data_IF_433110744246
#
_entry.id   IF_433110744246
#
_cell.length_a   1.000
_cell.length_b   1.000
_cell.length_c   1.000
_cell.angle_alpha   90.00
_cell.angle_beta   90.00
_cell.angle_gamma   90.00
#
_symmetry.space_group_name_H-M   'P 1'
#
loop_
_entity.id
_entity.type
_entity.pdbx_description
1 polymer ?
#
# COMPACT_ATOMS: atom_id res chain seq x y z
N UNK A 1 3.43 17.90 17.72
CA UNK A 1 3.80 17.76 16.38
C UNK A 1 2.83 17.14 15.07
N UNK A 2 2.87 17.27 14.25
CA UNK A 2 1.84 17.07 13.40
C UNK A 2 0.89 15.64 13.57
N UNK A 3 1.17 14.88 13.92
CA UNK A 3 0.58 13.40 14.84
C UNK A 3 -0.68 14.07 15.44
N UNK A 4 -0.77 15.13 15.89
CA UNK A 4 -1.87 15.73 17.49
C UNK A 4 -3.10 16.21 16.27
N UNK A 5 -2.93 16.65 15.29
CA UNK A 5 -3.47 17.52 13.86
C UNK A 5 -5.33 16.14 14.01
N UNK A 6 -5.99 16.81 14.09
CA UNK A 6 -7.28 16.48 13.91
C UNK A 6 -7.85 15.63 12.65
N UNK A 7 -6.61 16.22 11.60
CA UNK A 7 -7.28 16.34 10.60
C UNK A 7 -5.94 14.92 9.75
N UNK A 8 -4.56 14.45 10.89
CA UNK A 8 -3.80 13.54 10.51
C UNK A 8 -3.99 12.06 11.57
N UNK A 9 -4.18 11.14 10.76
CA UNK A 9 -4.48 9.64 11.05
C UNK A 9 -2.80 8.91 10.93
N UNK A 10 -1.75 9.54 11.83
CA UNK A 10 -0.92 8.01 12.23
C UNK A 10 -1.30 6.61 12.19
N UNK A 11 -0.59 6.17 11.81
CA UNK A 11 -0.73 4.28 12.45
C UNK A 11 0.85 3.92 11.57
N UNK A 12 1.06 2.67 12.09
CA UNK A 12 2.30 2.42 11.78
C UNK A 12 2.20 0.74 11.52
N UNK A 13 2.23 0.21 10.33
CA UNK A 13 1.65 -0.85 9.87
C UNK A 13 2.35 -2.14 10.83
N UNK A 14 1.19 -2.65 11.40
CA UNK A 14 1.59 -3.80 12.05
C UNK A 14 1.04 -5.20 11.73
N UNK A 15 1.41 -6.01 11.48
CA UNK A 15 1.79 -7.59 10.53
C UNK A 15 0.71 -8.20 11.33
N UNK A 16 -0.64 -7.90 12.11
CA UNK A 16 -1.29 -8.77 12.62
C UNK A 16 -2.67 -8.87 11.96
N UNK A 17 -3.34 -9.72 11.76
CA UNK A 17 -4.66 -9.62 11.50
C UNK A 17 -5.59 -9.06 12.40
N UNK A 18 -5.48 -9.24 13.43
CA UNK A 18 -6.23 -8.28 14.76
C UNK A 18 -5.59 -6.50 14.51
N UNK A 19 -4.80 -6.39 14.16
CA UNK A 19 -3.88 -5.37 14.01
C UNK A 19 -4.95 -4.76 12.59
N UNK A 20 -5.32 -5.32 11.47
CA UNK A 20 -5.84 -4.99 9.94
C UNK A 20 -7.04 -5.00 10.58
N UNK A 21 -8.05 -5.57 11.52
CA UNK A 21 -9.17 -5.04 11.96
C UNK A 21 -9.68 -3.76 12.56
N UNK A 22 -8.54 -4.20 13.64
CA UNK A 22 -8.34 -2.72 14.36
C UNK A 22 -7.78 -1.35 13.07
N UNK A 23 -7.11 -1.34 12.21
CA UNK A 23 -6.61 -0.15 11.38
C UNK A 23 -8.10 -0.05 10.74
N UNK A 24 -8.82 -0.74 10.18
CA UNK A 24 -9.94 -0.72 8.68
C UNK A 24 -11.04 0.31 10.03
N UNK A 25 -11.30 -0.20 11.03
CA UNK A 25 -12.25 0.29 11.90
C UNK A 25 -11.32 1.77 12.42
N UNK A 26 -10.31 1.81 12.52
CA UNK A 26 -9.64 3.69 12.59
C UNK A 26 -9.67 4.14 11.72
N UNK A 27 -9.34 4.07 10.30
CA UNK A 27 -9.63 4.19 9.20
C UNK A 27 -11.05 5.27 9.24
N UNK A 28 -12.45 3.90 9.44
CA UNK A 28 -13.44 4.48 8.88
C UNK A 28 -13.77 5.77 9.46
N UNK A 29 -13.38 5.86 11.36
CA UNK A 29 -13.58 6.28 12.14
C UNK A 29 -13.19 7.92 11.95
N UNK A 30 -11.36 7.89 11.26
CA UNK A 30 -11.45 9.24 11.02
C UNK A 30 -11.75 9.89 9.92
N UNK A 31 -12.51 8.64 8.88
CA UNK A 31 -13.25 9.68 7.72
C UNK A 31 -14.51 10.50 8.08
N UNK A 32 -14.95 9.45 8.96
CA UNK A 32 -16.17 10.05 9.65
C UNK A 32 -16.60 8.68 10.53
N UNK A 33 -17.09 9.32 11.80
CA UNK A 33 -17.48 7.85 13.12
C UNK A 33 -18.87 7.17 12.71
N UNK A 34 -19.36 7.82 11.68
CA UNK A 34 -20.97 7.12 11.45
C UNK A 34 -20.21 5.48 9.89
N UNK A 35 -18.71 5.62 9.89
CA UNK A 35 -18.83 4.45 8.99
C UNK A 35 -18.09 3.29 9.99
N UNK A 36 -17.41 3.57 11.10
CA UNK A 36 -16.94 2.84 12.11
C UNK A 36 -18.48 2.22 12.16
N UNK A 37 -19.22 2.78 13.22
CA UNK A 37 -20.32 2.27 13.60
C UNK A 37 -21.57 1.58 12.89
N UNK A 38 -21.18 1.84 11.59
CA UNK A 38 -21.89 0.93 10.49
C UNK A 38 -21.10 -0.32 10.70
N UNK A 39 -19.48 -0.18 10.83
CA UNK A 39 -19.07 -1.34 10.36
C UNK A 39 -19.01 -2.66 11.71
N UNK A 40 -19.00 -1.54 12.24
CA UNK A 40 -19.26 -2.44 13.79
C UNK A 40 -20.74 -3.21 13.94
N UNK A 41 -21.65 -2.22 13.67
CA UNK A 41 -23.04 -3.43 13.45
C UNK A 41 -23.21 -3.93 12.70
N UNK A 42 -22.67 -4.06 11.56
CA UNK A 42 -22.49 -5.21 10.29
C UNK A 42 -21.27 -5.73 9.92
N UNK A 43 -21.58 -7.16 11.19
CA UNK A 43 -19.94 -7.92 11.11
C UNK A 43 -19.47 -8.64 9.29
N UNK A 44 -20.71 -8.83 8.73
CA UNK A 44 -20.36 -8.94 7.76
C UNK A 44 -20.08 -7.91 6.46
N UNK A 45 -20.35 -6.73 6.41
CA UNK A 45 -19.44 -5.58 6.01
C UNK A 45 -18.31 -5.59 6.60
N UNK A 46 -17.90 -5.84 8.05
CA UNK A 46 -16.55 -5.21 8.22
C UNK A 46 -15.68 -6.52 7.62
N UNK A 47 -16.04 -8.04 7.73
CA UNK A 47 -14.99 -9.16 6.94
C UNK A 47 -15.28 -8.54 5.55
N UNK A 48 -16.06 -8.10 4.79
CA UNK A 48 -16.00 -7.69 3.16
C UNK A 48 -14.93 -6.71 3.45
N UNK A 49 -15.08 -5.82 3.96
CA UNK A 49 -13.66 -4.53 4.16
C UNK A 49 -12.34 -5.27 4.26
N UNK A 50 -12.20 -6.32 5.42
CA UNK A 50 -11.08 -6.81 5.69
C UNK A 50 -10.80 -8.15 4.47
N UNK A 51 -11.48 -8.54 3.69
CA UNK A 51 -11.32 -9.43 2.49
C UNK A 51 -11.10 -8.82 1.64
N UNK A 52 -11.75 -7.68 0.63
CA UNK A 52 -11.21 -6.98 -0.41
C UNK A 52 -10.15 -6.10 -0.12
N UNK A 53 -9.22 -5.88 1.06
CA UNK A 53 -8.04 -5.63 1.21
C UNK A 53 -6.87 -6.05 2.00
N UNK A 54 -7.35 -7.73 1.73
CA UNK A 54 -6.65 -8.74 2.66
C UNK A 54 -5.61 -8.55 1.32
N UNK A 55 -4.16 -9.14 1.77
CA UNK A 55 -2.81 -9.09 1.16
C UNK A 55 -2.79 -10.25 -0.08
N UNK A 56 -3.61 -11.11 0.39
CA UNK A 56 -4.25 -12.39 -0.96
C UNK A 56 -5.28 -12.11 -2.44
N UNK A 57 -6.48 -11.28 -1.73
CA UNK A 57 -7.31 -10.55 -2.95
C UNK A 57 -6.73 -9.42 -3.61
N UNK A 58 -5.68 -8.51 -2.68
CA UNK A 58 -5.06 -7.04 -3.59
C UNK A 58 -3.81 -8.18 -4.44
N UNK A 59 -3.09 -9.04 -3.85
CA UNK A 59 -2.29 -9.72 -5.27
C UNK A 59 -3.24 -10.28 -6.05
N UNK A 60 -4.12 -10.89 -6.13
CA UNK A 60 -4.37 -11.60 -7.03
C UNK A 60 -5.32 -10.27 -8.16
N UNK A 61 -6.18 -9.85 -7.86
CA UNK A 61 -6.90 -8.56 -8.25
C UNK A 61 -6.12 -7.88 -9.10
N UNK A 62 -6.05 -6.82 -8.50
CA UNK A 62 -4.58 -5.75 -9.04
C UNK A 62 -3.52 -5.79 -9.57
N UNK A 63 -2.50 -7.35 -9.48
CA UNK A 63 -2.25 -7.57 -10.32
C UNK A 63 -2.33 -8.02 -12.18
N UNK A 64 -3.47 -8.59 -11.84
CA UNK A 64 -4.61 -8.72 -12.92
C UNK A 64 -4.84 -7.62 -13.63
N UNK A 65 -5.79 -6.87 -12.96
CA UNK A 65 -6.01 -5.73 -13.72
C UNK A 65 -5.13 -4.72 -14.08
N UNK A 66 -4.07 -4.57 -13.53
CA UNK A 66 -2.49 -3.78 -13.91
C UNK A 66 -1.86 -4.45 -14.77
N UNK A 67 -2.04 -5.65 -15.11
CA UNK A 67 -1.47 -6.37 -16.11
C UNK A 67 -2.57 -6.32 -17.64
N UNK A 68 -3.74 -6.44 -17.51
CA UNK A 68 -4.68 -5.93 -18.21
C UNK A 68 -4.13 -4.46 -18.65
N UNK A 69 -4.08 -3.16 -18.51
CA UNK A 69 -4.28 -1.90 -18.60
C UNK A 69 -2.67 -1.69 -19.10
N UNK A 70 -2.09 -2.49 -18.54
CA UNK A 70 -0.24 -2.49 -19.12
C UNK A 70 -0.19 -3.15 -20.44
N UNK A 71 -1.41 -4.16 -20.91
CA UNK A 71 -1.03 -4.51 -22.16
C UNK A 71 -2.31 -4.23 -22.71
N UNK A 72 -3.36 -3.16 -22.74
CA UNK A 72 -4.24 -2.81 -23.44
C UNK A 72 -3.61 -1.72 -24.72
N UNK A 73 -3.79 -2.12 -26.21
CA UNK A 73 -3.79 -1.68 -27.02
C UNK A 73 -4.20 0.12 -26.72
N UNK A 74 -3.51 0.94 -27.73
CA UNK A 74 -3.38 2.66 -27.00
C UNK A 74 -4.68 3.05 -27.97
N UNK A 75 -5.07 2.36 -28.85
CA UNK A 75 -6.25 3.05 -29.16
C UNK A 75 -7.51 2.72 -28.19
N UNK A 76 -7.77 1.44 -27.48
CA UNK A 76 -8.21 1.39 -26.48
C UNK A 76 -8.25 2.45 -25.37
N UNK A 77 -6.83 2.77 -25.00
CA UNK A 77 -6.92 3.39 -24.09
C UNK A 77 -7.53 4.75 -24.69
N UNK A 78 -6.91 5.57 -25.35
CA UNK A 78 -7.56 7.13 -26.12
C UNK A 78 -8.89 7.29 -26.20
N UNK A 79 -9.83 6.07 -26.27
CA UNK A 79 -11.76 6.61 -26.32
C UNK A 79 -11.96 6.19 -24.83
N UNK A 80 -11.27 5.39 -23.85
CA UNK A 80 -12.23 4.54 -22.97
C UNK A 80 -12.62 5.42 -21.76
N UNK A 81 -14.26 6.11 -22.04
CA UNK A 81 -14.18 6.45 -20.27
C UNK A 81 -13.93 6.36 -19.12
N UNK A 82 -14.10 4.72 -18.98
CA UNK A 82 -13.74 4.34 -17.19
C UNK A 82 -12.08 4.88 -17.30
N UNK A 83 -11.04 5.42 -18.27
CA UNK A 83 -10.23 5.58 -17.74
C UNK A 83 -9.82 6.86 -17.34
N UNK A 84 -9.68 7.25 -15.95
CA UNK A 84 -9.59 8.77 -16.01
C UNK A 84 -8.23 9.21 -15.98
N UNK A 85 -8.82 10.86 -16.51
CA UNK A 85 -8.24 12.25 -17.37
C UNK A 85 -6.24 11.66 -17.45
N UNK A 86 -5.58 11.67 -15.76
CA UNK A 86 -4.90 11.45 -15.30
C UNK A 86 -4.17 10.32 -16.01
N UNK A 87 -4.68 9.37 -15.68
CA UNK A 87 -4.24 7.90 -16.31
C UNK A 87 -3.78 7.79 -17.36
N UNK A 88 -4.89 7.96 -18.00
CA UNK A 88 -5.13 7.92 -19.61
C UNK A 88 -3.48 8.44 -20.39
N UNK A 89 -3.51 9.85 -19.60
CA UNK A 89 -2.30 11.03 -20.05
C UNK A 89 -0.79 10.06 -19.79
N UNK A 90 -1.13 9.43 -18.52
CA UNK A 90 0.10 8.38 -18.15
C UNK A 90 0.57 7.44 -19.35
N UNK A 91 -0.36 7.15 -19.53
CA UNK A 91 -0.58 5.11 -19.94
C UNK A 91 -0.04 5.83 -21.58
N UNK A 92 -0.18 6.79 -22.10
CA UNK A 92 -0.38 7.35 -23.52
C UNK A 92 0.83 8.32 -23.70
N UNK A 93 1.98 8.48 -22.20
CA UNK A 93 2.99 9.35 -22.34
C UNK A 93 4.11 8.02 -23.54
N UNK A 94 4.99 8.49 -24.16
CA UNK A 94 6.52 7.95 -24.40
C UNK A 94 7.24 7.54 -23.50
N UNK A 95 7.30 8.12 -21.95
CA UNK A 95 7.83 7.87 -21.17
C UNK A 95 7.57 6.40 -20.57
N UNK A 96 6.41 5.64 -20.68
CA UNK A 96 5.74 4.97 -20.21
C UNK A 96 5.68 3.84 -21.33
N UNK A 97 7.09 2.71 -20.64
CA UNK A 97 7.34 1.75 -22.11
C UNK A 97 6.41 0.69 -21.08
N UNK A 98 4.96 -0.01 -21.84
CA UNK A 98 4.75 -1.24 -21.48
C UNK A 98 5.75 -2.38 -21.76
N UNK A 99 6.55 -2.72 -20.45
CA UNK A 99 7.46 -4.27 -20.44
C UNK A 99 6.65 -5.25 -21.59
N UNK A 100 7.52 -5.95 -22.29
CA UNK A 100 7.65 -7.06 -23.58
C UNK A 100 7.01 -7.97 -22.42
N UNK A 101 5.62 -7.98 -23.50
CA UNK A 101 5.10 -9.60 -23.36
C UNK A 101 5.22 -10.99 -22.87
N UNK A 102 7.04 -11.03 -23.07
CA UNK A 102 7.42 -11.89 -22.33
C UNK A 102 7.68 -11.91 -21.18
N UNK A 103 8.04 -10.67 -20.27
CA UNK A 103 8.46 -10.65 -18.83
C UNK A 103 7.38 -11.06 -17.96
N UNK A 104 7.22 -12.14 -17.58
CA UNK A 104 6.37 -12.99 -17.03
C UNK A 104 6.56 -12.16 -15.58
N UNK A 105 5.57 -11.58 -15.27
CA UNK A 105 4.94 -11.10 -14.04
C UNK A 105 5.38 -9.70 -13.91
N UNK A 106 4.68 -8.70 -14.03
CA UNK A 106 4.51 -7.35 -13.48
C UNK A 106 3.83 -7.61 -12.49
N UNK A 107 3.95 -7.72 -11.24
CA UNK A 107 3.53 -7.69 -10.00
C UNK A 107 3.45 -6.77 -9.46
N UNK A 108 2.63 -5.47 -9.32
CA UNK A 108 2.40 -4.76 -8.22
C UNK A 108 2.38 -4.90 -6.79
N UNK A 109 1.63 -6.25 -6.26
CA UNK A 109 1.92 -6.15 -5.27
C UNK A 109 2.38 -7.28 -5.52
N UNK A 110 3.54 -7.75 -4.07
CA UNK A 110 4.73 -9.02 -4.56
C UNK A 110 4.62 -9.73 -3.78
N UNK A 111 5.40 -9.11 -2.35
CA UNK A 111 5.59 -10.17 -1.23
C UNK A 111 4.59 -9.90 0.23
N UNK A 112 4.57 -9.06 0.12
CA UNK A 112 3.84 -8.53 1.55
C UNK A 112 3.88 -8.90 2.96
N UNK A 113 5.47 -9.01 2.41
CA UNK A 113 6.81 -9.47 4.25
C UNK A 113 7.50 -8.36 4.48
N UNK A 114 7.01 -8.30 5.76
CA UNK A 114 7.78 -7.24 6.53
C UNK A 114 9.20 -7.87 7.06
N UNK A 115 10.40 -7.01 6.58
CA UNK A 115 11.79 -7.77 6.95
C UNK A 115 12.29 -8.40 6.04
N UNK A 116 11.72 -8.42 4.59
CA UNK A 116 12.65 -9.24 3.87
C UNK A 116 13.85 -8.25 3.60
N UNK A 117 13.77 -7.04 3.53
CA UNK A 117 14.98 -6.54 3.41
C UNK A 117 16.34 -7.28 4.05
N UNK A 118 16.35 -7.94 5.01
CA UNK A 118 17.11 -8.50 5.37
C UNK A 118 17.96 -10.23 4.79
N UNK A 119 16.93 -10.44 3.88
CA UNK A 119 17.13 -11.25 2.59
C UNK A 119 18.39 -10.74 1.43
N UNK A 120 18.46 -9.24 1.28
CA UNK A 120 18.57 -8.29 0.04
C UNK A 120 20.26 -7.61 0.48
N UNK A 121 19.75 -7.18 1.43
CA UNK A 121 21.10 -6.04 1.90
C UNK A 121 22.22 -7.15 2.91
N UNK A 122 23.36 -6.69 2.23
CA UNK A 122 24.49 -7.17 2.88
C UNK A 122 24.61 -6.66 4.24
N UNK A 123 25.54 -7.09 5.54
CA UNK A 123 25.30 -6.62 6.61
C UNK A 123 26.20 -5.37 6.78
N UNK A 124 26.79 -4.77 5.99
CA UNK A 124 27.37 -3.28 5.64
C UNK A 124 26.26 -2.52 4.97
N UNK A 125 25.82 -3.00 4.00
CA UNK A 125 24.43 -2.02 3.27
C UNK A 125 23.63 -2.01 4.53
N UNK A 126 23.12 -2.58 5.47
CA UNK A 126 22.34 -2.65 6.70
C UNK A 126 22.39 -1.56 7.51
N UNK A 127 23.97 -1.83 8.34
CA UNK A 127 24.31 -0.85 8.85
C UNK A 127 24.38 0.62 8.64
N UNK A 128 24.56 0.97 7.19
CA UNK A 128 24.71 1.90 6.68
C UNK A 128 23.68 2.59 6.67
N UNK A 129 22.62 1.95 6.39
CA UNK A 129 20.90 2.46 6.27
C UNK A 129 20.64 2.97 8.07
N UNK A 130 20.79 1.68 8.86
CA UNK A 130 20.41 1.81 10.01
C UNK A 130 21.20 3.11 10.66
N UNK A 131 22.63 3.56 10.31
CA UNK A 131 23.27 4.76 10.76
C UNK A 131 22.18 6.04 10.38
N UNK A 132 21.86 6.03 9.14
CA UNK A 132 21.14 6.81 8.29
C UNK A 132 19.78 7.34 9.38
N UNK A 133 19.15 6.13 9.41
CA UNK A 133 17.91 6.14 9.98
C UNK A 133 18.35 6.79 11.41
N UNK A 134 19.07 6.51 12.27
CA UNK A 134 19.18 6.96 13.39
C UNK A 134 19.59 8.60 13.51
N UNK A 135 20.13 8.96 12.77
CA UNK A 135 20.78 10.24 12.45
C UNK A 135 19.45 11.52 11.66
N UNK A 136 18.66 10.38 10.86
CA UNK A 136 17.68 11.40 10.48
C UNK A 136 16.27 11.76 11.22
N UNK A 137 16.02 10.63 12.23
CA UNK A 137 14.81 10.24 13.33
C UNK A 137 15.33 10.99 14.63
N UNK A 138 16.45 10.97 14.93
CA UNK A 138 16.78 11.69 16.64
C UNK A 138 16.11 12.64 16.90
N UNK A 139 15.93 12.52 17.69
CA UNK A 139 14.87 13.58 18.80
C UNK A 139 12.88 13.65 18.18
N UNK A 140 12.92 13.05 17.21
CA UNK A 140 11.85 13.03 16.62
C UNK A 140 10.29 12.53 16.95
N UNK A 141 10.78 10.86 18.21
CA UNK A 141 10.25 10.21 18.80
C UNK A 141 9.42 8.73 17.77
N UNK A 142 10.11 9.30 16.54
CA UNK A 142 9.96 8.52 15.75
C UNK A 142 11.09 6.58 15.51
N UNK A 143 12.07 6.59 16.43
CA UNK A 143 12.69 5.72 16.69
C UNK A 143 12.11 4.76 17.36
N UNK A 144 10.95 5.40 18.22
CA UNK A 144 10.58 4.59 19.19
C UNK A 144 9.24 3.43 18.83
N UNK A 145 8.75 3.73 17.05
CA UNK A 145 8.13 3.08 16.32
C UNK A 145 8.66 2.26 15.81
N UNK A 146 9.85 1.71 15.69
CA UNK A 146 10.57 1.01 14.72
C UNK A 146 11.63 0.03 15.57
N UNK A 147 11.45 -0.04 17.19
CA UNK A 147 12.37 -0.75 18.20
C UNK A 147 12.61 -2.33 17.61
N UNK A 148 11.08 -2.80 17.22
CA UNK A 148 11.27 -4.15 17.00
C UNK A 148 11.76 -4.83 15.86
N UNK A 149 12.05 -3.64 15.28
CA UNK A 149 12.67 -3.99 13.51
C UNK A 149 14.47 -3.80 13.14
N UNK A 150 14.64 -3.06 14.39
CA UNK A 150 16.18 -2.65 14.35
C UNK A 150 16.85 -3.29 14.78
#
# INVERSE_FOLDING_TARGET
GAQNDPNVLFHHPRTTEEGYERLCLKIAEFIDPKYSEKLVKDEKMLQDVIHHNSFAFMKEHLNRHFLELMTMPRDMIEHNPDIPPGLRKLLLSGNFQMKKKDDKEVNFVRKGIVGDWKNHLSPEQNARLEKRFREKFAGTGLLELWEDYM
#
